data_IF_605328280310
#
_entry.id   IF_605328280310
#
_cell.length_a   1.000
_cell.length_b   1.000
_cell.length_c   1.000
_cell.angle_alpha   90.00
_cell.angle_beta   90.00
_cell.angle_gamma   90.00
#
_symmetry.space_group_name_H-M   'P 1'
#
loop_
_entity.id
_entity.type
_entity.pdbx_description
1 polymer ?
#
# COMPACT_ATOMS: atom_id res chain seq x y z
N UNK A 1 -12.36 16.34 -24.50
CA UNK A 1 -11.46 15.84 -23.19
C UNK A 1 -10.09 15.59 -23.11
N UNK A 2 -9.25 16.38 -22.70
CA UNK A 2 -7.91 16.44 -22.62
C UNK A 2 -7.28 15.01 -21.77
N UNK A 3 -6.71 13.63 -21.68
CA UNK A 3 -6.44 12.99 -21.15
C UNK A 3 -4.70 13.83 -20.06
N UNK A 4 -5.11 14.20 -19.01
CA UNK A 4 -3.69 14.91 -18.37
C UNK A 4 -2.83 13.60 -18.12
N UNK A 5 -1.77 13.68 -18.88
CA UNK A 5 -0.36 12.42 -18.74
C UNK A 5 -0.20 12.77 -17.12
N UNK A 6 -0.23 12.32 -16.83
CA UNK A 6 0.25 12.33 -14.87
C UNK A 6 2.09 12.57 -15.32
N UNK A 7 2.83 13.37 -15.68
CA UNK A 7 4.33 13.70 -15.86
C UNK A 7 4.91 13.50 -14.30
N UNK A 8 4.34 12.32 -13.61
CA UNK A 8 4.69 12.28 -11.75
C UNK A 8 6.33 11.97 -12.09
N UNK A 9 7.57 12.02 -13.08
CA UNK A 9 8.63 12.23 -12.57
C UNK A 9 8.98 13.30 -12.33
N UNK A 10 9.12 13.53 -10.30
CA UNK A 10 9.94 14.14 -10.08
C UNK A 10 11.23 14.40 -9.63
N UNK A 11 12.26 15.13 -10.60
CA UNK A 11 13.40 15.19 -9.92
C UNK A 11 13.71 14.32 -8.92
N UNK A 12 13.52 14.14 -8.09
CA UNK A 12 14.40 13.57 -6.65
C UNK A 12 14.04 11.74 -7.26
N UNK A 13 13.04 11.20 -7.89
CA UNK A 13 12.94 9.81 -8.58
C UNK A 13 14.01 9.90 -9.50
N UNK A 14 14.49 10.85 -10.60
CA UNK A 14 15.59 10.79 -11.27
C UNK A 14 16.96 10.08 -10.32
N UNK A 15 16.89 10.86 -9.59
CA UNK A 15 18.05 11.36 -8.58
C UNK A 15 18.27 10.21 -8.00
N UNK A 16 17.06 9.77 -7.19
CA UNK A 16 16.93 9.06 -6.27
C UNK A 16 17.77 7.32 -7.13
N UNK A 17 17.02 7.14 -8.36
CA UNK A 17 17.37 5.78 -9.36
C UNK A 17 18.85 5.79 -9.84
N UNK A 18 19.51 6.97 -9.86
CA UNK A 18 20.84 7.24 -10.19
C UNK A 18 21.61 6.74 -9.06
N UNK A 19 21.62 7.20 -7.85
CA UNK A 19 22.20 6.63 -6.67
C UNK A 19 22.14 5.32 -6.37
N UNK A 20 20.37 5.08 -6.09
CA UNK A 20 20.25 4.10 -5.57
C UNK A 20 19.86 2.63 -6.39
N UNK A 21 20.30 3.09 -7.80
CA UNK A 21 19.50 2.25 -9.20
C UNK A 21 18.15 2.09 -8.82
N UNK A 22 17.70 1.45 -9.74
CA UNK A 22 15.86 1.05 -10.02
C UNK A 22 15.77 0.34 -8.60
N UNK A 23 14.40 1.05 -8.26
CA UNK A 23 13.70 0.47 -6.97
C UNK A 23 13.50 -1.65 -7.42
N UNK A 24 14.59 -1.85 -6.80
CA UNK A 24 14.16 -3.47 -6.91
C UNK A 24 13.46 -3.23 -6.15
N UNK A 25 11.99 -3.89 -7.26
CA UNK A 25 10.82 -4.26 -6.54
C UNK A 25 11.02 -5.95 -6.66
N UNK A 26 11.22 -6.48 -4.83
CA UNK A 26 11.38 -7.93 -5.03
C UNK A 26 10.39 -8.78 -5.44
N UNK A 27 11.26 -9.57 -6.24
CA UNK A 27 10.41 -10.72 -6.64
C UNK A 27 9.13 -10.96 -6.44
N UNK A 28 8.25 -10.89 -6.89
CA UNK A 28 7.28 -11.53 -6.49
C UNK A 28 6.62 -13.19 -5.24
N UNK A 29 7.98 -13.92 -5.68
CA UNK A 29 8.19 -14.45 -4.86
C UNK A 29 8.67 -14.64 -3.53
N UNK A 30 9.09 -13.34 -3.46
CA UNK A 30 10.11 -12.95 -1.97
C UNK A 30 9.11 -12.73 -0.88
N UNK A 31 7.65 -13.28 -1.11
CA UNK A 31 6.86 -13.20 0.36
C UNK A 31 7.25 -13.12 0.95
N UNK A 32 7.40 -12.84 2.41
CA UNK A 32 7.70 -12.91 3.58
C UNK A 32 6.51 -14.04 4.09
N UNK A 33 6.54 -15.04 4.31
CA UNK A 33 5.24 -16.36 4.46
C UNK A 33 4.68 -15.80 5.72
N UNK A 34 3.24 -15.73 5.46
CA UNK A 34 2.19 -15.11 6.67
C UNK A 34 2.68 -16.76 7.52
N UNK A 35 3.14 -15.75 9.00
CA UNK A 35 3.72 -16.37 10.02
C UNK A 35 1.67 -16.54 10.91
N UNK A 36 2.02 -17.49 11.54
CA UNK A 36 0.80 -17.72 12.62
C UNK A 36 0.17 -16.73 13.24
N UNK A 37 1.82 -15.96 13.86
CA UNK A 37 1.19 -14.57 14.79
C UNK A 37 1.03 -13.66 13.68
N UNK A 38 0.79 -13.71 12.54
CA UNK A 38 0.59 -12.44 11.79
C UNK A 38 -1.06 -13.14 11.24
N UNK A 39 -1.44 -14.23 11.28
CA UNK A 39 -2.89 -14.30 11.19
C UNK A 39 -3.77 -14.11 12.46
N UNK A 40 -2.87 -14.50 13.50
CA UNK A 40 -3.70 -14.13 14.94
C UNK A 40 -3.97 -12.59 14.78
N UNK A 41 -2.90 -11.61 14.47
CA UNK A 41 -2.88 -10.18 14.47
C UNK A 41 -4.11 -9.83 13.57
N UNK A 42 -4.01 -10.71 11.58
CA UNK A 42 -5.27 -10.17 11.24
C UNK A 42 -6.37 -10.36 11.46
N UNK A 43 -6.79 -11.48 12.28
CA UNK A 43 -8.17 -12.14 12.73
C UNK A 43 -8.29 -10.73 13.68
N UNK A 44 -7.54 -10.81 15.30
CA UNK A 44 -7.51 -9.32 15.68
C UNK A 44 -7.65 -8.36 15.28
N UNK A 45 -7.44 -7.59 14.12
CA UNK A 45 -7.69 -6.82 13.51
C UNK A 45 -9.23 -6.65 13.03
N UNK A 46 -9.39 -7.71 12.59
CA UNK A 46 -10.78 -8.07 11.69
C UNK A 46 -11.96 -7.76 12.29
N UNK A 47 -11.55 -8.61 14.18
CA UNK A 47 -13.07 -8.36 14.98
C UNK A 47 -12.74 -7.03 15.56
N UNK A 48 -11.40 -5.98 15.88
CA UNK A 48 -11.60 -4.92 16.25
C UNK A 48 -11.74 -3.77 15.12
N UNK A 49 -11.44 -4.12 14.39
CA UNK A 49 -11.81 -2.60 13.36
C UNK A 49 -12.78 -3.29 12.12
N UNK A 50 -13.49 -1.73 11.38
CA UNK A 50 -14.10 -1.63 10.07
C UNK A 50 -13.66 -0.98 9.33
N UNK A 51 -13.99 -1.48 8.20
CA UNK A 51 -13.56 -0.48 6.90
C UNK A 51 -14.39 -0.05 6.30
N UNK A 52 -14.77 1.55 6.90
CA UNK A 52 -16.13 2.31 6.66
C UNK A 52 -15.93 2.90 5.15
N UNK A 53 -16.58 2.43 4.05
CA UNK A 53 -16.67 3.53 2.40
C UNK A 53 -17.18 4.40 2.37
N UNK A 54 -17.21 5.76 1.92
CA UNK A 54 -17.74 6.63 1.52
C UNK A 54 -18.41 6.61 -0.03
N UNK A 55 -19.79 7.50 -0.01
CA UNK A 55 -19.76 7.81 -1.65
C UNK A 55 -18.91 8.36 -2.04
N UNK A 56 -18.21 9.29 -1.80
CA UNK A 56 -16.62 9.61 -2.31
C UNK A 56 -15.77 8.81 -2.94
N UNK A 57 -15.86 7.30 -2.47
CA UNK A 57 -14.90 6.48 -2.84
C UNK A 57 -13.39 6.11 -1.94
N UNK A 58 -13.29 7.49 -1.51
CA UNK A 58 -12.87 6.89 0.03
C UNK A 58 -13.08 6.08 1.03
N UNK A 59 -11.76 5.34 1.75
CA UNK A 59 -12.29 4.31 2.61
C UNK A 59 -11.55 5.00 4.01
N UNK A 60 -11.87 4.33 5.40
CA UNK A 60 -11.28 4.68 6.22
C UNK A 60 -11.32 3.51 7.30
N UNK A 61 -10.55 3.39 8.51
CA UNK A 61 -10.89 2.29 9.04
C UNK A 61 -11.08 2.95 10.57
N UNK A 62 -12.40 1.98 11.37
CA UNK A 62 -12.79 2.55 12.35
C UNK A 62 -12.75 1.51 13.71
N UNK A 63 -13.07 2.01 14.88
CA UNK A 63 -12.48 0.53 16.21
C UNK A 63 -14.38 0.39 15.93
N UNK A 64 -14.60 -1.10 16.19
CA UNK A 64 -16.19 -1.40 16.79
C UNK A 64 -16.34 -0.85 17.91
N UNK A 65 -17.58 -0.84 18.13
CA UNK A 65 -18.15 -0.74 19.72
C UNK A 65 -18.60 -1.71 20.09
#
# INVERSE_FOLDING_TARGET
MAKRRWNGESGTYRFALRIFGPAQLRPHDAVTPVTEADEARETQLHETLERVQRPDGSSYVVTKR
#
